data_IF_228591591349
#
_entry.id   IF_228591591349
#
_cell.length_a   1.000
_cell.length_b   1.000
_cell.length_c   1.000
_cell.angle_alpha   90.00
_cell.angle_beta   90.00
_cell.angle_gamma   90.00
#
_symmetry.space_group_name_H-M   'P 1'
#
loop_
_entity.id
_entity.type
_entity.pdbx_description
1 polymer ?
#
# COMPACT_ATOMS: atom_id res chain seq x y z
N UNK A 1 -13.47 75.13 -33.44
CA UNK A 1 -12.52 74.23 -33.21
C UNK A 1 -11.74 73.10 -32.30
N UNK A 2 -11.85 71.97 -32.58
CA UNK A 2 -11.43 70.58 -31.46
C UNK A 2 -11.53 70.63 -29.92
N UNK A 3 -12.52 69.92 -29.84
CA UNK A 3 -12.50 69.66 -28.20
C UNK A 3 -11.86 68.31 -27.66
N UNK A 4 -11.11 68.45 -26.68
CA UNK A 4 -9.79 67.61 -26.18
C UNK A 4 -10.92 66.94 -24.64
N UNK A 5 -11.30 65.83 -24.83
CA UNK A 5 -9.97 64.72 -24.45
C UNK A 5 -10.51 63.35 -24.14
N UNK A 6 -10.73 62.36 -25.28
CA UNK A 6 -11.01 61.12 -24.98
C UNK A 6 -9.98 60.19 -24.70
N UNK A 7 -9.11 60.80 -23.96
CA UNK A 7 -7.91 59.64 -24.00
C UNK A 7 -7.94 58.73 -22.39
N UNK A 8 -8.61 58.72 -21.71
CA UNK A 8 -8.82 57.47 -20.55
C UNK A 8 -9.82 56.26 -20.46
N UNK A 9 -9.34 55.70 -21.55
CA UNK A 9 -10.10 54.86 -22.35
C UNK A 9 -9.88 53.58 -22.22
N UNK A 10 -8.38 53.51 -22.07
CA UNK A 10 -7.66 51.95 -23.17
C UNK A 10 -6.16 51.82 -21.97
N UNK A 11 -6.06 52.42 -20.62
CA UNK A 11 -5.12 51.98 -20.17
C UNK A 11 -5.71 50.79 -18.65
N UNK A 12 -7.14 50.53 -18.87
CA UNK A 12 -7.69 49.47 -17.90
C UNK A 12 -7.44 48.36 -18.81
N UNK A 13 -6.95 48.14 -19.86
CA UNK A 13 -6.85 46.48 -20.15
C UNK A 13 -5.54 45.98 -20.34
N UNK A 14 -4.63 47.14 -19.60
CA UNK A 14 -2.91 46.11 -19.47
C UNK A 14 -2.67 45.72 -18.07
N UNK A 15 -3.42 45.96 -17.05
CA UNK A 15 -3.47 45.51 -15.76
C UNK A 15 -3.48 44.30 -15.73
N UNK A 16 -4.83 43.29 -16.51
CA UNK A 16 -5.64 42.50 -16.23
C UNK A 16 -4.98 40.81 -16.62
N UNK A 17 -3.74 41.11 -17.54
CA UNK A 17 -2.84 39.87 -18.33
C UNK A 17 -1.68 39.84 -17.10
N UNK A 18 -1.45 40.20 -15.91
CA UNK A 18 -0.46 39.70 -14.94
C UNK A 18 -0.89 38.10 -14.30
N UNK A 19 -0.69 37.91 -14.99
CA UNK A 19 -0.22 36.51 -14.56
C UNK A 19 -1.18 35.65 -13.20
N UNK A 20 -1.92 35.29 -13.76
CA UNK A 20 -3.22 33.52 -12.98
C UNK A 20 -2.06 32.59 -13.63
N UNK A 21 -0.56 32.71 -13.55
CA UNK A 21 -0.05 31.46 -13.32
C UNK A 21 -0.44 30.88 -12.36
N UNK A 22 -1.52 30.07 -12.57
CA UNK A 22 -2.24 29.07 -11.38
C UNK A 22 -0.75 27.50 -11.66
N UNK A 23 0.57 27.95 -11.04
CA UNK A 23 1.13 26.84 -10.93
C UNK A 23 0.09 25.71 -10.66
N UNK A 24 -0.17 24.79 -11.36
CA UNK A 24 -0.66 23.65 -11.02
C UNK A 24 0.48 23.17 -11.08
N UNK A 25 1.23 22.97 -9.33
CA UNK A 25 2.48 21.19 -9.24
C UNK A 25 1.69 20.57 -9.63
N UNK A 26 2.08 19.92 -10.80
CA UNK A 26 1.91 18.42 -11.22
C UNK A 26 3.07 17.78 -10.48
N UNK A 27 2.54 17.51 -9.15
CA UNK A 27 3.22 16.20 -8.49
C UNK A 27 3.48 14.92 -9.34
N UNK A 28 5.09 15.07 -9.73
CA UNK A 28 5.27 13.74 -10.36
C UNK A 28 5.00 12.67 -9.58
N UNK A 29 4.13 11.92 -9.77
CA UNK A 29 3.49 11.08 -9.05
C UNK A 29 5.10 10.09 -9.41
N UNK A 30 5.63 10.28 -8.25
CA UNK A 30 7.02 9.32 -8.30
C UNK A 30 6.57 8.02 -8.03
N UNK A 31 6.47 7.05 -8.60
CA UNK A 31 6.29 5.46 -8.41
C UNK A 31 6.87 5.28 -6.90
N UNK A 32 7.13 5.89 -5.61
CA UNK A 32 7.16 5.59 -4.68
C UNK A 32 7.30 4.22 -3.80
N UNK A 33 8.50 3.79 -3.94
CA UNK A 33 8.16 1.90 -3.83
C UNK A 33 7.44 1.58 -2.08
N UNK A 34 6.58 0.99 -1.70
CA UNK A 34 6.22 1.13 -0.26
C UNK A 34 7.12 0.13 0.57
N UNK A 35 8.08 0.74 1.57
CA UNK A 35 8.56 -0.37 2.25
C UNK A 35 8.37 -1.27 3.55
N UNK A 36 8.14 -2.50 3.78
CA UNK A 36 7.02 -3.36 4.70
C UNK A 36 8.40 -3.53 5.58
N UNK A 37 8.68 -2.93 6.59
CA UNK A 37 9.82 -2.93 7.08
C UNK A 37 9.91 -2.51 8.65
N UNK A 38 10.49 -3.71 9.74
CA UNK A 38 10.54 -3.26 11.51
C UNK A 38 9.31 -3.04 11.94
N UNK A 39 8.04 -3.80 11.83
CA UNK A 39 7.28 -4.05 12.06
C UNK A 39 7.15 -4.40 13.62
N UNK A 40 5.81 -3.68 14.48
CA UNK A 40 5.19 -3.83 15.78
C UNK A 40 4.36 -4.13 16.07
N UNK A 41 4.01 -5.30 17.16
CA UNK A 41 2.48 -5.52 17.40
C UNK A 41 1.57 -3.96 18.19
N UNK A 42 0.84 -4.01 17.11
CA UNK A 42 0.04 -2.57 18.42
C UNK A 42 -1.00 -3.32 19.18
N UNK A 43 -1.99 -4.31 18.69
CA UNK A 43 -2.96 -4.71 19.32
C UNK A 43 -3.19 -6.39 19.00
N UNK A 44 -3.93 -6.97 20.10
CA UNK A 44 -4.19 -8.63 19.85
C UNK A 44 -2.49 -9.11 20.48
N UNK A 45 -3.33 -10.58 20.62
CA UNK A 45 -2.64 -11.76 20.80
C UNK A 45 -1.45 -12.06 19.87
N UNK A 46 0.10 -12.03 19.60
CA UNK A 46 0.84 -12.32 18.66
C UNK A 46 0.32 -13.68 17.85
N UNK A 47 0.70 -13.12 16.40
CA UNK A 47 0.20 -14.15 15.64
C UNK A 47 -1.28 -14.87 15.46
N UNK A 48 -2.38 -14.21 16.23
CA UNK A 48 -4.03 -15.07 16.81
C UNK A 48 -4.55 -14.17 15.43
N UNK A 49 -5.44 -14.32 15.35
CA UNK A 49 -6.44 -13.64 14.63
C UNK A 49 -6.85 -12.38 15.31
N UNK A 50 -7.04 -11.47 14.34
CA UNK A 50 -7.43 -10.18 14.71
C UNK A 50 -6.20 -9.31 15.45
N UNK A 51 -5.24 -9.58 15.68
CA UNK A 51 -3.55 -8.86 15.56
C UNK A 51 -3.34 -8.29 14.50
N UNK A 52 -3.15 -7.03 15.39
CA UNK A 52 -2.43 -5.70 14.27
C UNK A 52 -1.27 -5.37 14.31
N UNK A 53 -0.44 -5.16 13.38
CA UNK A 53 1.11 -5.07 13.44
C UNK A 53 0.77 -3.62 12.50
N UNK A 54 1.90 -2.75 12.93
CA UNK A 54 2.29 -1.59 12.25
C UNK A 54 3.62 -1.45 11.73
N UNK A 55 3.61 -1.47 10.22
CA UNK A 55 4.67 -1.45 9.52
C UNK A 55 4.87 0.45 9.63
N UNK A 56 6.09 0.98 9.80
CA UNK A 56 5.85 2.14 10.10
C UNK A 56 6.31 2.84 9.17
N UNK A 57 6.73 3.97 8.49
CA UNK A 57 7.40 4.89 7.40
C UNK A 57 7.28 3.99 6.19
N UNK A 58 6.20 3.13 5.53
CA UNK A 58 5.55 2.34 4.60
C UNK A 58 6.89 3.54 3.21
N UNK A 59 5.96 4.50 3.25
CA UNK A 59 6.87 5.96 2.75
C UNK A 59 6.80 7.21 3.78
N UNK A 60 7.11 8.69 3.29
CA UNK A 60 7.17 9.84 3.50
C UNK A 60 6.01 9.86 4.91
N UNK A 61 5.19 9.71 4.51
CA UNK A 61 4.15 10.49 5.09
C UNK A 61 2.72 9.07 6.12
N UNK A 62 2.87 8.07 5.72
CA UNK A 62 1.97 6.72 5.94
C UNK A 62 2.84 5.18 6.64
N UNK A 63 1.90 4.91 7.70
CA UNK A 63 1.90 3.78 7.84
C UNK A 63 1.37 2.60 7.48
N UNK A 64 1.53 1.62 7.66
CA UNK A 64 0.68 0.62 7.02
C UNK A 64 0.34 -0.47 8.72
N UNK A 65 -0.95 -0.69 8.72
CA UNK A 65 -1.53 -1.74 9.69
C UNK A 65 -1.92 -2.77 8.57
N UNK A 66 -1.33 -3.95 9.23
CA UNK A 66 -1.46 -5.04 8.55
C UNK A 66 -2.21 -6.26 10.05
N UNK A 67 -3.37 -6.66 9.54
CA UNK A 67 -4.28 -7.51 10.35
C UNK A 67 -4.36 -8.79 10.04
N UNK A 68 -4.05 -9.46 10.83
CA UNK A 68 -4.22 -11.23 10.73
C UNK A 68 -6.01 -11.83 10.60
N UNK A 69 -6.74 -11.32 9.43
CA UNK A 69 -8.04 -11.59 9.21
C UNK A 69 -8.43 -12.91 9.58
N UNK A 70 -7.65 -13.69 9.52
CA UNK A 70 -8.46 -15.40 9.86
C UNK A 70 -7.74 -16.61 9.22
N UNK A 71 -7.60 -17.41 9.26
CA UNK A 71 -7.06 -18.22 8.51
C UNK A 71 -7.89 -20.07 8.26
N UNK A 72 -7.54 -21.19 7.81
CA UNK A 72 -8.31 -21.80 7.04
C UNK A 72 -8.38 -22.86 8.27
N UNK A 73 -7.90 -23.13 9.49
CA UNK A 73 -7.01 -23.77 10.56
C UNK A 73 -6.71 -23.44 11.49
N UNK A 74 -6.95 -24.16 12.93
CA UNK A 74 -6.10 -23.65 14.01
C UNK A 74 -4.52 -23.93 14.28
N UNK A 75 -4.16 -25.13 13.05
CA UNK A 75 -2.73 -25.63 12.79
C UNK A 75 -1.87 -24.32 12.10
N UNK A 76 -2.44 -23.36 11.54
CA UNK A 76 -2.51 -22.55 10.67
C UNK A 76 -1.34 -21.40 11.53
N UNK A 77 0.16 -21.00 11.57
CA UNK A 77 0.10 -20.79 12.63
C UNK A 77 1.22 -19.15 11.87
N UNK A 78 1.54 -17.77 12.43
CA UNK A 78 2.26 -17.38 11.73
C UNK A 78 3.43 -16.88 12.55
N UNK A 79 4.77 -17.76 11.64
CA UNK A 79 5.74 -17.56 12.75
C UNK A 79 6.40 -16.54 12.69
N UNK A 80 6.41 -15.50 11.52
CA UNK A 80 7.38 -14.33 11.37
C UNK A 80 5.93 -13.42 10.44
N UNK A 81 5.82 -12.41 11.23
CA UNK A 81 4.96 -11.17 10.27
C UNK A 81 5.54 -10.89 9.24
N UNK A 82 7.26 -10.49 9.26
CA UNK A 82 8.31 -10.22 8.52
C UNK A 82 9.36 -10.79 8.56
N UNK A 83 9.81 -11.59 7.65
CA UNK A 83 11.21 -12.34 7.65
C UNK A 83 12.32 -11.54 6.96
N UNK A 84 13.69 -11.77 7.55
CA UNK A 84 14.31 -10.61 6.80
C UNK A 84 15.49 -11.30 6.59
N UNK A 85 15.44 -12.75 6.17
CA UNK A 85 16.83 -13.29 6.15
C UNK A 85 16.63 -13.36 5.02
N UNK A 86 15.63 -13.62 4.23
CA UNK A 86 15.82 -13.83 2.49
C UNK A 86 14.34 -13.41 1.72
N UNK A 87 14.55 -13.60 0.43
CA UNK A 87 13.71 -12.83 -0.51
C UNK A 87 13.78 -11.12 -0.59
N UNK A 88 12.81 -10.21 -1.10
CA UNK A 88 12.67 -8.99 -1.52
C UNK A 88 12.88 -8.09 0.04
N UNK A 89 13.80 -7.67 1.27
CA UNK A 89 13.94 -7.09 2.10
C UNK A 89 13.08 -6.02 2.32
N UNK A 90 12.29 -5.09 1.11
CA UNK A 90 11.14 -3.92 1.34
C UNK A 90 9.80 -5.00 1.37
N UNK A 91 9.59 -6.20 0.96
CA UNK A 91 8.18 -6.70 0.72
C UNK A 91 7.76 -6.60 1.88
N UNK A 92 6.43 -7.11 1.65
CA UNK A 92 5.75 -7.76 3.18
C UNK A 92 6.00 -8.86 2.72
N UNK A 93 6.74 -9.64 3.81
CA UNK A 93 7.10 -10.58 3.77
C UNK A 93 6.70 -12.26 5.24
N UNK A 94 5.23 -12.16 5.13
CA UNK A 94 4.78 -13.04 6.26
C UNK A 94 5.60 -14.77 5.62
N UNK A 95 5.87 -14.96 6.92
CA UNK A 95 6.20 -16.64 7.14
C UNK A 95 4.91 -17.25 8.10
N UNK A 96 4.22 -17.72 7.27
CA UNK A 96 3.45 -18.81 7.37
C UNK A 96 3.71 -20.55 7.84
N UNK A 97 3.19 -21.24 8.29
CA UNK A 97 3.55 -22.18 8.75
C UNK A 97 2.07 -23.64 8.90
N UNK A 98 2.38 -24.56 8.97
CA UNK A 98 1.48 -25.20 8.91
C UNK A 98 1.57 -26.56 9.68
N UNK A 99 1.04 -27.04 10.68
CA UNK A 99 1.81 -28.27 11.58
C UNK A 99 0.38 -29.35 11.66
N UNK A 100 -0.05 -29.37 10.74
CA UNK A 100 -1.26 -30.61 10.96
C UNK A 100 -0.96 -31.52 10.04
N UNK A 101 -2.11 -32.05 8.96
CA UNK A 101 -1.75 -32.87 8.26
C UNK A 101 -2.18 -32.54 7.03
N UNK A 102 -1.19 -32.58 5.89
CA UNK A 102 -0.94 -32.24 4.85
C UNK A 102 -1.77 -32.71 3.47
N UNK A 103 -2.78 -33.63 3.50
CA UNK A 103 -2.91 -34.30 2.54
C UNK A 103 -4.69 -33.90 1.47
N UNK A 104 -4.62 -33.34 0.64
CA UNK A 104 -5.10 -32.98 0.08
C UNK A 104 -6.09 -31.87 0.94
N UNK A 105 -5.23 -31.08 1.03
CA UNK A 105 -6.21 -29.76 2.08
C UNK A 105 -5.27 -28.36 1.63
N UNK A 106 -5.85 -27.31 1.16
CA UNK A 106 -5.58 -26.21 1.18
C UNK A 106 -5.46 -25.07 2.52
N UNK A 107 -4.32 -24.78 2.92
CA UNK A 107 -4.29 -23.81 4.16
C UNK A 107 -3.96 -22.61 3.51
N UNK A 108 -4.06 -21.56 4.82
CA UNK A 108 -3.71 -20.40 4.57
C UNK A 108 -4.30 -19.74 5.45
N UNK A 109 -3.69 -18.49 5.22
CA UNK A 109 -3.63 -17.07 6.58
C UNK A 109 -3.99 -15.73 5.78
N UNK A 110 -5.01 -14.73 5.88
CA UNK A 110 -6.02 -13.51 5.47
C UNK A 110 -4.80 -12.37 6.09
N UNK A 111 -4.80 -11.41 5.28
CA UNK A 111 -4.24 -10.28 6.08
C UNK A 111 -4.49 -8.99 5.17
N UNK A 112 -5.42 -8.41 6.05
CA UNK A 112 -5.92 -7.21 5.36
C UNK A 112 -4.56 -5.89 5.96
N UNK A 113 -4.57 -4.88 5.04
CA UNK A 113 -3.77 -4.01 4.86
C UNK A 113 -4.51 -2.52 4.62
N UNK A 114 -3.87 -1.95 5.80
CA UNK A 114 -4.99 -0.94 6.02
C UNK A 114 -3.56 0.74 5.72
N UNK A 115 -3.99 1.42 4.98
CA UNK A 115 -2.68 2.39 4.82
C UNK A 115 -3.87 3.91 6.10
N UNK A 116 -2.40 4.86 6.69
CA UNK A 116 -2.73 5.61 7.40
C UNK A 116 -1.73 6.63 7.71
N UNK A 117 -2.31 7.45 8.43
CA UNK A 117 -1.34 8.54 8.43
C UNK A 117 -0.26 8.19 9.25
N UNK A 118 1.02 8.56 9.09
CA UNK A 118 2.23 7.87 9.92
C UNK A 118 1.87 8.44 11.52
N UNK A 119 2.66 8.09 12.16
CA UNK A 119 1.88 7.73 13.65
C UNK A 119 0.59 7.50 14.54
N UNK A 120 -0.35 7.78 13.70
CA UNK A 120 -1.51 7.41 13.81
C UNK A 120 -2.42 6.33 13.47
N UNK A 121 -3.43 5.95 13.98
CA UNK A 121 -4.77 5.11 13.18
C UNK A 121 -5.70 6.48 12.52
N UNK A 122 -5.75 7.29 11.90
CA UNK A 122 -6.08 7.54 11.09
C UNK A 122 -6.13 7.26 9.72
N UNK A 123 -7.24 6.99 9.06
CA UNK A 123 -7.05 6.39 7.48
C UNK A 123 -7.06 7.17 6.19
N UNK A 124 -5.81 6.23 5.50
CA UNK A 124 -5.30 7.16 4.75
C UNK A 124 -6.07 6.61 3.21
N UNK A 125 -6.84 7.81 1.82
CA UNK A 125 -6.65 7.02 1.00
C UNK A 125 -5.53 6.81 0.26
N UNK A 126 -4.87 5.30 -0.38
CA UNK A 126 -3.90 5.71 -1.34
C UNK A 126 -4.73 5.66 -2.68
N UNK A 127 -4.77 6.05 -3.62
CA UNK A 127 -5.53 6.35 -5.15
C UNK A 127 -5.38 5.24 -5.51
N UNK A 128 -4.27 4.31 -5.59
CA UNK A 128 -3.85 3.28 -5.87
C UNK A 128 -2.55 2.62 -5.95
N UNK A 129 -2.11 1.62 -5.44
CA UNK A 129 -0.59 1.05 -5.85
C UNK A 129 -0.42 -0.38 -6.53
N UNK A 130 0.68 -0.63 -6.83
CA UNK A 130 0.84 -1.80 -7.90
C UNK A 130 1.03 -2.76 -6.90
N UNK A 131 0.99 -3.87 -7.10
CA UNK A 131 1.70 -4.93 -6.22
C UNK A 131 2.16 -6.18 -6.97
N UNK A 132 2.94 -6.97 -6.66
CA UNK A 132 3.38 -8.34 -7.17
C UNK A 132 3.61 -8.86 -6.20
N UNK A 133 3.23 -10.37 -6.82
CA UNK A 133 3.84 -11.66 -5.67
C UNK A 133 5.23 -12.34 -6.00
N UNK A 134 6.38 -12.14 -5.66
CA UNK A 134 7.17 -12.80 -6.42
C UNK A 134 7.94 -13.85 -5.78
N UNK A 135 8.45 -14.88 -6.00
CA UNK A 135 9.03 -16.04 -5.21
C UNK A 135 7.88 -17.15 -4.82
N UNK A 136 6.50 -16.95 -5.83
CA UNK A 136 5.38 -17.92 -5.65
C UNK A 136 5.67 -19.34 -6.61
N UNK A 137 6.41 -20.73 -5.65
CA UNK A 137 6.81 -21.17 -6.68
C UNK A 137 6.88 -22.70 -5.76
N UNK A 138 6.58 -23.06 -4.30
CA UNK A 138 6.38 -24.30 -3.00
C UNK A 138 7.74 -24.59 -3.46
N UNK A 139 7.28 -26.20 -3.31
CA UNK A 139 8.59 -27.41 -2.60
C UNK A 139 9.25 -27.36 -3.54
N UNK A 140 9.08 -27.51 -4.99
CA UNK A 140 9.31 -28.16 -6.06
C UNK A 140 8.37 -30.17 -5.52
N UNK A 141 8.21 -30.37 -4.50
CA UNK A 141 7.63 -31.47 -4.39
C UNK A 141 6.47 -32.12 -4.24
N UNK A 142 5.55 -31.67 -3.15
CA UNK A 142 4.15 -31.64 -2.63
C UNK A 142 3.17 -30.63 -2.33
N UNK A 143 3.89 -29.58 -1.74
CA UNK A 143 3.19 -28.00 -1.80
C UNK A 143 3.35 -27.12 -2.94
N UNK A 144 2.46 -26.79 -3.31
CA UNK A 144 1.88 -25.98 -4.04
C UNK A 144 2.08 -24.15 -3.39
N UNK A 145 2.42 -23.08 -3.56
CA UNK A 145 2.12 -22.20 -2.97
C UNK A 145 1.29 -20.82 -4.08
N UNK A 146 1.01 -20.15 -3.48
CA UNK A 146 -0.26 -19.06 -4.09
C UNK A 146 -0.49 -18.30 -3.44
N UNK A 147 -0.53 -17.07 -4.06
CA UNK A 147 -1.34 -15.78 -3.14
C UNK A 147 -2.87 -15.59 -4.15
N UNK A 148 -3.76 -14.93 -3.47
CA UNK A 148 -5.14 -14.27 -3.52
C UNK A 148 -5.01 -12.68 -3.23
N UNK A 149 -5.48 -12.10 -4.32
CA UNK A 149 -5.76 -10.62 -3.65
C UNK A 149 -7.64 -11.07 -3.86
N UNK A 150 -8.04 -10.34 -2.45
CA UNK A 150 -9.90 -9.88 -2.86
C UNK A 150 -10.14 -8.75 -2.50
N UNK A 151 -11.48 -8.34 -2.81
CA UNK A 151 -11.69 -7.05 -2.62
C UNK A 151 -11.04 -6.09 -4.13
N UNK A 152 -10.14 -6.48 -4.82
CA UNK A 152 -9.91 -4.94 -5.64
C UNK A 152 -10.86 -4.37 -6.48
N UNK A 153 -10.79 -3.67 -6.33
CA UNK A 153 -12.21 -2.42 -6.90
C UNK A 153 -11.54 -2.46 -8.37
N UNK A 154 -10.20 -2.53 -9.13
CA UNK A 154 -9.97 -3.03 -10.39
C UNK A 154 -8.69 -3.91 -10.00
N UNK A 155 -8.34 -4.36 -11.24
CA UNK A 155 -6.89 -4.92 -11.54
C UNK A 155 -6.56 -4.50 -12.93
N UNK A 156 -4.96 -4.89 -13.11
CA UNK A 156 -4.64 -5.14 -14.69
C UNK A 156 -3.41 -6.29 -14.47
N UNK A 157 -3.38 -6.91 -15.16
CA UNK A 157 -2.36 -7.97 -15.63
C UNK A 157 -1.70 -7.18 -16.57
N UNK A 158 -0.39 -7.54 -16.83
CA UNK A 158 0.77 -7.11 -17.60
C UNK A 158 0.73 -8.23 -18.26
N UNK A 159 0.98 -8.33 -19.91
CA UNK A 159 0.98 -9.38 -21.28
C UNK A 159 2.33 -9.09 -21.08
N UNK A 160 2.48 -10.70 -20.32
CA UNK A 160 3.92 -11.34 -20.61
C UNK A 160 4.64 -11.73 -22.34
#
# INVERSE_FOLDING_TARGET
MKTILHFIRNLAVLVLIVSSFSFSSVVAQTNQELIFKNSSRISGQNGANGTVYRFPLINSTHDALVKISGRSHSDVKLNSIDQSSSGYNNAFQPQVEYDGNTNNISWWMEFEITFVTKNTQTLQVVPGFKATAIDIDGDNSTLNEWVSFYSLNAYTLETN
#
